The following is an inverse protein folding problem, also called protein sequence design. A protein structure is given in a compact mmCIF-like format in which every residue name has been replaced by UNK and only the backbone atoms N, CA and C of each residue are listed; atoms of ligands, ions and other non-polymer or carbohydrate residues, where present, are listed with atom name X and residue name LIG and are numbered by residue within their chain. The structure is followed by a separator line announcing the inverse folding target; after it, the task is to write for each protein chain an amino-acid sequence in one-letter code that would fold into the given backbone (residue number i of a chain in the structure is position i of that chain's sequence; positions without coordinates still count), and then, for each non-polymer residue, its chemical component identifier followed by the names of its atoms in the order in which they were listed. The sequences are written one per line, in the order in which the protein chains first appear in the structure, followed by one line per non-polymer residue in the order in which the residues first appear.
data_IF_519587415733
#
_entry.id   IF_519587415733
#
_cell.length_a   1.000
_cell.length_b   1.000
_cell.length_c   1.000
_cell.angle_alpha   90.00
_cell.angle_beta   90.00
_cell.angle_gamma   90.00
#
_symmetry.space_group_name_H-M   'P 1'
#
loop_
_entity.id
_entity.type
_entity.pdbx_description
1 polymer ?
#
# COMPACT_ATOMS: atom_id res chain seq x y z
N UNK A 1 6.37 8.68 1.88
CA UNK A 1 4.77 9.27 0.48
C UNK A 1 4.06 9.86 1.51
N UNK A 2 3.53 11.25 0.84
CA UNK A 2 2.22 11.59 1.66
C UNK A 2 1.43 10.73 1.36
N UNK A 3 0.51 11.00 2.69
CA UNK A 3 -0.62 10.43 3.01
C UNK A 3 -2.04 11.04 2.16
N UNK A 4 -2.89 9.96 1.64
CA UNK A 4 -3.81 10.55 1.11
C UNK A 4 -5.07 9.75 1.38
N UNK A 5 -6.16 10.84 0.82
CA UNK A 5 -7.67 10.10 1.35
C UNK A 5 -7.82 9.92 0.14
N UNK A 6 -8.63 8.77 -0.33
CA UNK A 6 -9.06 8.05 -1.43
C UNK A 6 -10.89 8.02 -1.33
N UNK A 7 -11.46 8.12 -2.73
CA UNK A 7 -12.96 7.99 -2.63
C UNK A 7 -13.08 6.21 -2.74
N UNK A 8 -12.12 5.36 -3.00
CA UNK A 8 -12.28 3.99 -3.16
C UNK A 8 -12.18 3.45 -1.61
N UNK A 9 -13.35 2.96 -1.87
CA UNK A 9 -13.38 2.02 -0.14
C UNK A 9 -12.09 0.74 -0.48
N UNK A 10 -11.42 0.52 1.03
CA UNK A 10 -10.84 -0.74 0.71
C UNK A 10 -11.17 -1.21 2.12
N UNK A 11 -10.31 -2.75 2.31
CA UNK A 11 -10.58 -3.51 3.30
C UNK A 11 -10.16 -3.13 4.64
N UNK A 12 -9.20 -2.27 4.77
CA UNK A 12 -8.76 -1.27 5.60
C UNK A 12 -9.72 -1.02 6.57
N UNK A 13 -11.08 -0.41 5.89
CA UNK A 13 -12.07 -0.57 7.18
C UNK A 13 -12.42 -1.29 8.12
N UNK A 14 -12.26 -2.60 7.82
CA UNK A 14 -12.60 -4.00 8.98
C UNK A 14 -11.77 -4.10 9.60
N UNK A 15 -10.06 -4.03 9.25
CA UNK A 15 -9.30 -4.04 10.50
C UNK A 15 -9.45 -2.10 11.54
N UNK A 16 -9.48 -1.48 10.82
CA UNK A 16 -9.63 0.00 11.76
C UNK A 16 -11.17 -0.16 12.86
N UNK A 17 -12.57 -1.14 12.49
CA UNK A 17 -13.03 -1.13 13.16
C UNK A 17 -12.71 -1.79 14.30
N UNK A 18 -12.00 -3.00 14.41
CA UNK A 18 -11.31 -3.81 15.36
C UNK A 18 -10.40 -2.51 16.24
N UNK A 19 -10.17 -1.76 16.09
CA UNK A 19 -9.18 -0.46 16.71
C UNK A 19 -8.10 -1.50 16.05
N UNK A 20 -7.33 -1.82 14.94
CA UNK A 20 -6.32 -2.56 14.37
C UNK A 20 -5.63 -1.53 13.26
N UNK A 21 -4.60 -0.49 13.66
CA UNK A 21 -4.26 0.34 12.76
C UNK A 21 -3.81 -0.27 11.36
N UNK A 22 -4.41 0.30 9.90
CA UNK A 22 -4.79 -0.18 8.60
C UNK A 22 -4.13 0.36 7.59
N UNK A 23 -3.20 0.62 6.85
CA UNK A 23 -2.42 1.42 5.72
C UNK A 23 -3.08 0.76 4.43
N UNK A 24 -3.34 1.58 3.22
CA UNK A 24 -3.40 0.82 1.63
C UNK A 24 -2.16 1.32 1.21
N UNK A 25 -1.07 0.74 0.38
CA UNK A 25 -0.29 1.09 -0.02
C UNK A 25 0.13 0.59 -1.38
N UNK A 26 0.42 0.86 -2.55
CA UNK A 26 0.26 0.11 -3.74
C UNK A 26 1.09 1.39 -4.92
N UNK A 27 0.98 0.73 -6.24
CA UNK A 27 1.41 1.51 -6.97
C UNK A 27 0.59 2.08 -7.67
N UNK A 28 1.08 3.23 -8.70
CA UNK A 28 -0.17 4.29 -9.05
C UNK A 28 -1.00 2.84 -10.06
N UNK A 29 -2.43 3.62 -9.64
CA UNK A 29 -3.33 2.61 -10.47
C UNK A 29 -3.73 3.20 -11.56
N UNK A 30 -3.08 3.11 -12.68
CA UNK A 30 -2.91 3.61 -14.45
C UNK A 30 -4.28 2.56 -14.85
N UNK A 31 -5.24 3.47 -14.95
CA UNK A 31 -6.76 2.72 -15.84
C UNK A 31 -7.15 1.32 -14.85
N UNK A 32 -7.13 1.66 -12.96
CA UNK A 32 -7.59 0.77 -12.48
C UNK A 32 -9.58 0.83 -12.69
N UNK A 33 -9.77 -0.54 -13.39
CA UNK A 33 -11.24 -0.76 -13.43
C UNK A 33 -12.01 -0.35 -14.82
N UNK A 34 -10.77 0.08 -15.97
CA UNK A 34 -11.11 -0.10 -17.11
C UNK A 34 -10.03 -0.26 -18.09
N UNK A 35 -10.36 -0.40 -19.37
CA UNK A 35 -9.62 -1.16 -20.33
C UNK A 35 -8.21 -0.88 -20.28
N UNK A 36 -7.29 -1.45 -20.69
CA UNK A 36 -5.68 -1.92 -20.45
C UNK A 36 -5.28 -1.14 -19.46
N UNK A 37 -5.86 -1.50 -17.91
CA UNK A 37 -4.92 -1.58 -17.24
C UNK A 37 -4.05 -2.15 -16.61
N UNK A 38 -2.88 -1.28 -16.52
CA UNK A 38 -0.88 -1.56 -16.16
C UNK A 38 -0.47 -0.95 -15.21
N UNK A 39 0.38 -1.12 -15.05
CA UNK A 39 1.61 -1.29 -14.07
C UNK A 39 2.84 -0.63 -14.84
N UNK A 40 3.64 0.48 -14.14
CA UNK A 40 5.20 0.44 -14.65
C UNK A 40 5.79 -0.33 -13.78
N UNK A 41 7.08 -0.53 -14.62
CA UNK A 41 8.21 -1.68 -13.87
C UNK A 41 8.67 -0.62 -12.76
N UNK A 42 8.89 0.22 -12.88
CA UNK A 42 9.44 1.14 -11.15
C UNK A 42 8.60 1.50 -10.37
N UNK A 43 6.70 1.69 -10.56
CA UNK A 43 5.84 1.44 -9.84
C UNK A 43 5.96 0.13 -8.79
N UNK A 44 6.15 -1.19 -9.67
CA UNK A 44 6.05 -2.40 -8.93
C UNK A 44 7.24 -2.69 -8.37
N UNK A 45 8.93 -2.40 -8.57
CA UNK A 45 9.72 -2.17 -7.79
C UNK A 45 9.69 -1.50 -6.74
N UNK A 46 8.80 -0.19 -6.80
CA UNK A 46 9.13 0.55 -5.35
C UNK A 46 8.20 0.21 -4.57
N UNK A 47 6.86 -0.37 -5.09
CA UNK A 47 6.45 -1.26 -3.95
C UNK A 47 6.74 -2.45 -3.47
N UNK A 48 7.40 -3.19 -3.99
CA UNK A 48 8.09 -4.19 -3.44
C UNK A 48 8.81 -3.86 -2.62
N UNK A 49 10.02 -3.18 -3.15
CA UNK A 49 10.91 -2.66 -1.88
C UNK A 49 10.68 -2.08 -0.62
N UNK A 50 8.95 -1.16 -0.74
CA UNK A 50 8.65 -1.06 0.93
C UNK A 50 8.20 -1.74 1.40
N UNK A 51 7.07 -2.56 0.82
CA UNK A 51 7.10 -3.72 1.61
C UNK A 51 7.85 -4.49 1.95
N UNK A 52 8.49 -4.95 1.36
CA UNK A 52 10.10 -6.18 2.15
C UNK A 52 10.91 -4.90 3.19
N UNK A 53 11.55 -3.92 3.13
CA UNK A 53 12.03 -3.09 4.28
C UNK A 53 10.81 -2.98 5.37
N UNK A 54 9.74 -2.88 4.96
CA UNK A 54 8.34 -2.24 6.54
C UNK A 54 8.58 -3.78 7.07
N UNK A 55 7.82 -4.64 5.88
CA UNK A 55 8.43 -5.86 7.08
C UNK A 55 9.57 -6.70 8.09
N UNK A 56 10.74 -6.49 7.05
CA UNK A 56 12.05 -5.92 7.84
C UNK A 56 11.69 -5.52 8.97
N UNK A 57 12.15 -4.58 8.75
CA UNK A 57 11.81 -3.57 9.83
C UNK A 57 10.95 -4.17 11.41
N UNK A 58 9.63 -4.02 11.05
CA UNK A 58 8.64 -4.36 11.92
C UNK A 58 9.43 -5.97 12.42
N UNK A 59 9.70 -6.80 11.56
CA UNK A 59 10.06 -8.22 12.30
C UNK A 59 11.62 -8.00 13.02
N UNK A 60 12.35 -7.32 12.43
CA UNK A 60 13.42 -6.86 13.68
C UNK A 60 13.61 -6.12 14.94
N UNK A 61 12.39 -5.37 15.01
CA UNK A 61 12.31 -3.88 15.51
C UNK A 61 13.15 -2.83 15.36
N UNK A 62 13.68 -2.69 14.28
CA UNK A 62 14.49 -1.64 13.59
C UNK A 62 13.97 -0.20 13.55
N UNK A 63 12.40 -0.58 13.91
CA UNK A 63 11.97 0.65 13.90
C UNK A 63 12.40 1.43 15.48
N UNK A 64 13.46 2.16 15.11
CA UNK A 64 13.59 2.80 16.42
C UNK A 64 13.91 4.55 15.68
#
# INVERSE_FOLDING_TARGET
PKPAISIGGTDCRFWRWRGIPAYVYGPIPYNMGAADEYVTLDDLYGTVRVHVLSAFDYLTGSME
#
